data_IF_313025972560
#
_entry.id   IF_313025972560
#
_cell.length_a   1.000
_cell.length_b   1.000
_cell.length_c   1.000
_cell.angle_alpha   90.00
_cell.angle_beta   90.00
_cell.angle_gamma   90.00
#
_symmetry.space_group_name_H-M   'P 1'
#
loop_
_entity.id
_entity.type
_entity.pdbx_description
1 polymer ?
#
# COMPACT_ATOMS: atom_id res chain seq x y z
N UNK A 1 -26.38 -1.70 6.23
CA UNK A 1 -25.05 -1.96 5.69
C UNK A 1 -24.98 -3.11 6.95
N UNK A 2 -24.60 -4.04 6.91
CA UNK A 2 -24.00 -4.78 8.09
C UNK A 2 -22.29 -4.16 8.02
N UNK A 3 -21.78 -3.99 9.20
CA UNK A 3 -20.40 -3.32 9.30
C UNK A 3 -19.51 -4.30 8.52
N UNK A 4 -18.60 -4.36 6.98
CA UNK A 4 -17.68 -5.24 6.97
C UNK A 4 -16.57 -5.05 7.81
N UNK A 5 -15.93 -6.25 7.95
CA UNK A 5 -14.40 -6.62 8.61
C UNK A 5 -14.03 -7.72 7.78
N UNK A 6 -12.80 -7.43 7.96
CA UNK A 6 -11.74 -8.08 7.42
C UNK A 6 -11.53 -9.68 8.40
N UNK A 7 -11.38 -10.87 7.46
CA UNK A 7 -11.11 -11.78 9.25
C UNK A 7 -9.79 -11.56 10.07
N UNK A 8 -9.71 -11.62 11.01
CA UNK A 8 -8.67 -11.54 12.29
C UNK A 8 -7.47 -11.98 11.65
N UNK A 9 -7.49 -13.34 11.24
CA UNK A 9 -6.11 -13.91 10.35
C UNK A 9 -5.42 -13.00 9.37
N UNK A 10 -6.12 -12.57 8.57
CA UNK A 10 -5.99 -11.73 6.87
C UNK A 10 -5.19 -10.28 7.57
N UNK A 11 -6.25 -9.99 8.69
CA UNK A 11 -6.03 -8.49 9.32
C UNK A 11 -4.44 -8.75 9.86
N UNK A 12 -3.92 -9.84 11.03
CA UNK A 12 -2.54 -10.25 11.33
C UNK A 12 -1.72 -10.17 10.10
N UNK A 13 -1.81 -10.85 9.40
CA UNK A 13 -1.13 -11.09 7.91
C UNK A 13 -0.71 -9.16 7.27
N UNK A 14 -1.66 -8.81 7.40
CA UNK A 14 -1.47 -7.55 6.75
C UNK A 14 -0.53 -6.59 7.58
N UNK A 15 -1.17 -6.95 8.88
CA UNK A 15 -0.18 -6.32 9.88
C UNK A 15 1.24 -6.66 9.94
N UNK A 16 1.67 -7.91 9.46
CA UNK A 16 2.98 -8.36 9.92
C UNK A 16 3.84 -8.33 8.43
N UNK A 17 2.85 -7.99 7.56
CA UNK A 17 3.36 -7.66 6.39
C UNK A 17 4.22 -6.13 6.06
N UNK A 18 2.79 -5.12 6.68
CA UNK A 18 3.33 -3.71 6.81
C UNK A 18 4.93 -3.57 7.47
N UNK A 19 5.02 -4.03 8.83
CA UNK A 19 5.67 -4.24 9.76
C UNK A 19 7.26 -4.43 9.25
N UNK A 20 6.84 -5.82 8.52
CA UNK A 20 8.32 -6.20 7.59
C UNK A 20 9.15 -5.49 6.70
N UNK A 21 7.96 -5.16 5.79
CA UNK A 21 8.05 -4.14 4.46
C UNK A 21 8.54 -2.97 4.80
N UNK A 22 8.18 -2.39 6.23
CA UNK A 22 8.73 -1.16 6.99
C UNK A 22 10.12 -1.37 7.19
N UNK A 23 10.30 -2.48 8.16
CA UNK A 23 11.99 -3.09 8.86
C UNK A 23 12.94 -2.99 7.37
N UNK A 24 12.67 -3.52 6.26
CA UNK A 24 13.31 -3.71 5.23
C UNK A 24 13.28 -2.09 4.42
N UNK A 25 12.23 -1.55 4.60
CA UNK A 25 12.70 -0.08 4.15
C UNK A 25 13.66 0.71 4.38
N UNK A 26 14.24 0.76 6.05
CA UNK A 26 14.54 0.95 6.90
C UNK A 26 15.91 0.56 6.78
N UNK A 27 16.35 -0.86 6.30
CA UNK A 27 17.48 -1.33 6.12
C UNK A 27 17.99 -1.21 5.03
N UNK A 28 16.96 -0.96 3.86
CA UNK A 28 17.62 -0.57 2.47
C UNK A 28 17.83 0.98 1.95
N UNK A 29 16.87 1.85 3.28
CA UNK A 29 17.43 3.27 3.22
C UNK A 29 18.61 3.68 3.97
N UNK A 30 19.06 3.04 4.90
CA UNK A 30 20.46 3.03 5.15
C UNK A 30 21.63 3.01 4.32
N UNK A 31 21.48 1.37 3.84
CA UNK A 31 22.69 0.98 2.79
C UNK A 31 22.50 1.52 1.46
N UNK A 32 21.10 2.48 1.06
CA UNK A 32 21.45 3.67 0.17
C UNK A 32 22.33 4.57 0.53
N UNK A 33 21.71 5.05 1.77
CA UNK A 33 22.61 6.24 2.06
C UNK A 33 24.13 6.11 2.55
N UNK A 34 24.65 5.47 3.05
CA UNK A 34 26.03 4.79 2.73
C UNK A 34 26.25 4.55 1.52
N UNK A 35 25.98 3.89 0.17
CA UNK A 35 26.16 4.16 -0.74
C UNK A 35 26.25 5.35 -2.22
N UNK A 36 25.38 5.91 -1.59
CA UNK A 36 25.04 7.20 -2.60
C UNK A 36 25.16 8.50 -1.65
N UNK A 37 26.03 9.81 -2.58
CA UNK A 37 25.93 11.09 -1.91
C UNK A 37 24.56 11.62 -1.72
N UNK A 38 23.83 11.07 -2.63
CA UNK A 38 22.24 12.21 -3.04
C UNK A 38 21.30 10.39 -2.43
N UNK A 39 20.93 10.34 -1.85
CA UNK A 39 19.99 9.11 -1.72
C UNK A 39 18.68 9.25 -1.31
N UNK A 40 18.34 10.64 -1.41
CA UNK A 40 16.83 11.17 -1.28
C UNK A 40 15.73 10.37 -2.10
N UNK A 41 15.75 10.07 -3.25
CA UNK A 41 14.96 9.51 -4.40
C UNK A 41 14.47 7.93 -4.16
N UNK A 42 15.25 7.58 -3.34
CA UNK A 42 15.12 5.81 -2.47
C UNK A 42 13.88 5.99 -1.81
N UNK A 43 13.44 7.08 -0.64
CA UNK A 43 12.14 7.71 0.12
C UNK A 43 10.94 7.43 -0.61
N UNK A 44 10.84 7.47 -2.30
CA UNK A 44 9.89 7.29 -2.68
C UNK A 44 9.28 5.40 -3.06
N UNK A 45 10.23 4.59 -2.87
CA UNK A 45 10.06 3.46 -2.77
C UNK A 45 9.36 2.88 -1.63
N UNK A 46 9.14 3.05 -0.70
CA UNK A 46 8.77 3.12 0.27
C UNK A 46 7.08 2.05 0.54
N UNK A 47 6.78 2.52 -0.66
CA UNK A 47 5.10 2.06 -0.74
C UNK A 47 5.15 0.65 -1.23
N UNK A 48 6.41 0.64 -2.18
CA UNK A 48 6.71 -0.43 -3.11
C UNK A 48 6.83 -1.54 -2.23
N UNK A 49 7.99 -1.45 -1.05
CA UNK A 49 8.25 -2.14 -0.52
C UNK A 49 6.83 -2.87 0.50
N UNK A 50 6.76 -2.04 1.34
CA UNK A 50 5.48 -2.51 2.10
C UNK A 50 4.72 -3.02 1.16
N UNK A 51 4.26 -2.82 0.08
CA UNK A 51 3.19 -3.55 -0.53
C UNK A 51 3.52 -4.93 -1.20
N UNK A 52 5.09 -5.20 -1.49
CA UNK A 52 6.09 -6.57 -1.62
C UNK A 52 5.41 -7.45 -0.58
N UNK A 53 5.74 -6.88 0.50
CA UNK A 53 5.45 -7.57 2.02
C UNK A 53 4.46 -8.04 2.11
N UNK A 54 3.17 -7.04 2.11
CA UNK A 54 1.66 -7.64 2.43
C UNK A 54 1.60 -8.55 0.97
N UNK A 55 1.75 -8.24 0.12
CA UNK A 55 1.51 -9.37 -0.78
C UNK A 55 1.94 -10.89 -0.68
N UNK A 56 3.55 -11.15 0.33
CA UNK A 56 4.28 -12.04 0.52
C UNK A 56 3.53 -12.78 1.54
N UNK A 57 3.26 -12.07 2.84
CA UNK A 57 2.23 -12.68 3.53
C UNK A 57 0.76 -12.62 3.43
N UNK A 58 -0.08 -11.96 2.32
CA UNK A 58 -1.35 -12.06 2.39
C UNK A 58 -1.65 -13.30 1.37
N UNK A 59 -0.12 -14.02 0.41
CA UNK A 59 -0.49 -14.83 -0.66
C UNK A 59 -1.03 -16.36 0.06
N UNK A 60 -0.76 -16.52 1.49
CA UNK A 60 -0.62 -18.04 2.38
C UNK A 60 -2.34 -18.13 2.78
N UNK A 61 -3.02 -16.82 2.79
CA UNK A 61 -4.68 -16.77 3.29
C UNK A 61 -5.40 -17.11 1.56
N UNK A 62 -6.71 -18.29 1.82
CA UNK A 62 -7.12 -18.62 0.92
C UNK A 62 -8.14 -17.51 0.51
N UNK A 63 -8.22 -17.23 -0.92
CA UNK A 63 -9.40 -16.08 -0.97
C UNK A 63 -8.72 -14.92 -1.61
N UNK A 64 -7.54 -14.70 -1.30
CA UNK A 64 -6.41 -13.58 -1.08
C UNK A 64 -5.78 -14.01 -2.49
N UNK A 65 -6.16 -12.69 -3.52
CA UNK A 65 -5.22 -12.82 -4.68
C UNK A 65 -4.38 -11.23 -4.51
N UNK A 66 -3.38 -10.87 -5.28
CA UNK A 66 -2.94 -9.73 -6.07
C UNK A 66 -2.42 -9.15 -7.12
N UNK A 67 -2.91 -8.18 -7.63
CA UNK A 67 -2.07 -8.11 -9.16
C UNK A 67 -1.24 -6.55 -9.44
N UNK A 68 -0.67 -6.76 -9.89
CA UNK A 68 -0.33 -4.93 -10.46
C UNK A 68 -0.85 -4.58 -11.47
N UNK A 69 -1.19 -3.28 -11.17
CA UNK A 69 -2.64 -2.57 -11.90
C UNK A 69 -1.34 -1.31 -11.68
N UNK A 70 -2.58 -0.07 -13.01
CA UNK A 70 -1.76 1.27 -13.08
C UNK A 70 -2.58 2.62 -12.80
N UNK A 71 -2.29 3.36 -11.64
CA UNK A 71 -2.53 4.46 -11.96
C UNK A 71 -2.44 5.43 -12.68
N UNK A 72 -3.32 5.25 -14.12
CA UNK A 72 -3.14 6.49 -15.20
C UNK A 72 -2.01 5.53 -15.87
N UNK A 73 -0.87 6.33 -16.57
CA UNK A 73 -0.10 5.92 -17.74
C UNK A 73 0.92 5.42 -16.88
N UNK A 74 1.65 5.63 -15.73
CA UNK A 74 2.62 4.91 -15.58
C UNK A 74 3.39 4.88 -13.93
N UNK A 75 1.68 5.11 -13.51
CA UNK A 75 2.31 4.62 -12.22
C UNK A 75 1.67 3.15 -11.66
N UNK A 76 2.10 2.45 -11.23
CA UNK A 76 2.37 1.02 -10.83
C UNK A 76 1.63 0.82 -9.44
N UNK A 77 0.91 0.05 -8.41
CA UNK A 77 0.08 -0.47 -7.49
C UNK A 77 0.03 -1.47 -7.25
N UNK A 78 -0.03 -2.61 -5.93
CA UNK A 78 -0.17 -3.67 -5.95
C UNK A 78 -2.10 -3.75 -5.34
N UNK A 79 -2.51 -4.03 -6.32
CA UNK A 79 -4.12 -4.24 -5.95
C UNK A 79 -4.45 -5.50 -5.62
N UNK A 80 -5.26 -5.87 -4.00
CA UNK A 80 -5.79 -6.59 -3.77
C UNK A 80 -7.18 -7.09 -3.91
N UNK A 81 -7.43 -8.57 -3.64
CA UNK A 81 -9.00 -8.64 -4.06
C UNK A 81 -9.11 -10.03 -3.18
N UNK A 82 -10.38 -9.68 -1.85
CA UNK A 82 -10.40 -11.02 -1.15
C UNK A 82 -11.59 -11.81 -2.04
N UNK A 83 -11.71 -12.77 -1.88
CA UNK A 83 -13.29 -13.47 -2.26
C UNK A 83 -13.68 -13.91 -0.81
N UNK A 84 -14.71 -14.01 -0.51
CA UNK A 84 -15.40 -14.27 0.34
C UNK A 84 -16.85 -14.28 0.74
N UNK A 85 -17.03 -15.78 0.69
CA UNK A 85 -18.42 -16.15 0.08
C UNK A 85 -19.12 -15.93 -1.18
N UNK A 86 -19.89 -14.84 -1.13
CA UNK A 86 -20.09 -14.38 -2.55
C UNK A 86 -19.87 -13.22 -3.23
N UNK A 87 -19.30 -12.32 -2.08
CA UNK A 87 -18.63 -11.07 -2.08
C UNK A 87 -17.30 -11.19 -2.86
N UNK A 88 -16.80 -9.81 -3.43
CA UNK A 88 -15.66 -9.67 -3.68
C UNK A 88 -15.20 -8.15 -3.44
N UNK A 89 -13.69 -8.38 -2.12
CA UNK A 89 -13.44 -6.95 -1.97
C UNK A 89 -11.70 -6.33 -2.36
N UNK A 90 -12.79 -5.24 -2.84
CA UNK A 90 -11.05 -4.31 -2.95
C UNK A 90 -10.21 -3.98 -1.93
N UNK A 91 -9.02 -4.30 -1.52
CA UNK A 91 -8.47 -3.50 -0.65
C UNK A 91 -7.26 -2.88 -1.20
N UNK A 92 -6.11 -2.01 -0.36
CA UNK A 92 -5.19 -1.19 -1.31
C UNK A 92 -4.64 -0.69 0.21
N UNK A 93 -3.08 -0.82 0.36
CA UNK A 93 -2.46 -0.03 1.71
C UNK A 93 -2.29 1.58 1.62
N UNK A 94 -2.59 1.55 2.17
CA UNK A 94 -1.81 3.10 1.93
C UNK A 94 -1.24 4.20 3.04
N UNK A 95 -0.76 5.08 3.55
CA UNK A 95 -0.47 6.02 4.46
C UNK A 95 -1.54 6.73 4.94
N UNK A 96 -1.97 6.58 6.42
CA UNK A 96 -2.90 7.69 6.64
C UNK A 96 -2.95 9.25 6.60
N UNK A 97 -1.69 9.55 6.01
CA UNK A 97 -1.96 11.02 6.03
C UNK A 97 -1.73 11.22 4.47
N UNK A 98 -1.90 10.23 3.57
CA UNK A 98 -2.49 10.71 2.36
C UNK A 98 -4.02 10.55 1.96
N UNK A 99 -4.42 10.16 2.97
CA UNK A 99 -6.14 9.81 3.16
C UNK A 99 -6.74 10.31 3.70
N UNK A 100 -6.51 11.24 4.90
CA UNK A 100 -7.14 12.70 5.67
C UNK A 100 -7.21 13.78 4.39
N UNK A 101 -6.17 13.73 3.50
CA UNK A 101 -5.94 15.00 2.65
C UNK A 101 -6.94 14.92 1.19
N UNK A 102 -7.29 13.33 0.70
CA UNK A 102 -7.95 12.70 -0.33
C UNK A 102 -9.27 12.54 -0.13
N UNK A 103 -9.40 11.60 0.86
CA UNK A 103 -11.07 10.97 1.60
C UNK A 103 -11.53 11.48 2.53
N UNK A 104 -11.05 13.06 2.63
CA UNK A 104 -12.16 13.22 4.21
C UNK A 104 -13.58 13.88 3.33
N UNK A 105 -14.06 14.18 2.26
CA UNK A 105 -15.49 14.03 1.61
C UNK A 105 -15.46 15.48 1.41
N UNK A 106 -14.48 16.57 1.87
CA UNK A 106 -13.95 17.95 1.56
C UNK A 106 -13.37 18.21 0.78
N UNK A 107 -14.23 18.54 -0.58
CA UNK A 107 -13.42 18.43 -2.09
C UNK A 107 -12.85 20.05 -1.71
N UNK A 108 -11.83 20.97 -1.89
CA UNK A 108 -11.07 21.61 -1.86
C UNK A 108 -11.32 22.32 -3.13
N UNK A 109 -11.80 23.09 -3.36
CA UNK A 109 -12.28 23.80 -4.32
C UNK A 109 -10.89 24.40 -5.26
N UNK A 110 -9.78 25.16 -4.42
CA UNK A 110 -8.68 26.12 -4.80
C UNK A 110 -7.93 24.99 -4.27
N UNK A 111 -7.78 23.73 -4.70
CA UNK A 111 -6.49 22.61 -4.58
C UNK A 111 -6.35 22.75 -6.20
N UNK A 112 -5.56 23.41 -6.75
CA UNK A 112 -5.05 23.46 -8.07
C UNK A 112 -4.37 21.68 -8.41
N UNK A 113 -4.95 20.75 -9.15
CA UNK A 113 -4.48 19.35 -9.37
C UNK A 113 -2.91 19.66 -9.72
N UNK A 114 -2.26 19.55 -8.40
CA UNK A 114 -0.57 18.95 -8.85
C UNK A 114 -0.85 18.03 -9.30
N UNK A 115 -0.62 17.83 -11.26
CA UNK A 115 -0.49 16.45 -11.74
C UNK A 115 0.93 15.94 -10.58
N UNK A 116 1.11 15.06 -10.29
CA UNK A 116 2.54 14.32 -9.90
C UNK A 116 3.12 14.24 -10.91
N UNK A 117 4.19 15.17 -11.42
CA UNK A 117 5.27 14.94 -12.04
C UNK A 117 6.50 13.60 -11.64
#
# INVERSE_FOLDING_TARGET
MNEFSLPTELNQLIVDGILNGYKEYLEERRAKKEKYIVSTGFSWSKANIIDTYVAKACSEFEGVSYKVDKAGYTWEYVQFTLKHAQESFLFIVKNSWGIDRTFNGKIDKNKKRRLFI
#
